data_IF_050510979796
#
_entry.id   IF_050510979796
#
_cell.length_a   1.000
_cell.length_b   1.000
_cell.length_c   1.000
_cell.angle_alpha   90.00
_cell.angle_beta   90.00
_cell.angle_gamma   90.00
#
_symmetry.space_group_name_H-M   'P 1'
#
loop_
_entity.id
_entity.type
_entity.pdbx_description
1 polymer ?
#
# COMPACT_ATOMS: atom_id res chain seq x y z
N UNK A 1 -18.83 -20.32 -14.13
CA UNK A 1 -19.23 -18.54 -13.86
C UNK A 1 -17.98 -17.92 -13.98
N UNK A 2 -17.41 -17.24 -15.04
CA UNK A 2 -16.51 -16.95 -14.49
C UNK A 2 -17.42 -14.88 -14.08
N UNK A 3 -16.95 -14.98 -12.47
CA UNK A 3 -17.49 -13.49 -11.86
C UNK A 3 -16.76 -12.75 -13.06
N UNK A 4 -17.19 -11.63 -13.86
CA UNK A 4 -16.97 -9.91 -14.28
C UNK A 4 -15.98 -9.79 -12.89
N UNK A 5 -15.34 -9.03 -13.69
CA UNK A 5 -14.19 -8.36 -12.92
C UNK A 5 -15.01 -7.37 -11.79
N UNK A 6 -14.50 -7.03 -10.91
CA UNK A 6 -15.04 -5.73 -9.99
C UNK A 6 -13.74 -4.69 -9.75
N UNK A 7 -14.33 -3.76 -9.29
CA UNK A 7 -13.63 -2.49 -9.13
C UNK A 7 -13.57 -2.39 -7.50
N UNK A 8 -11.94 -2.15 -7.11
CA UNK A 8 -12.57 -1.99 -5.60
C UNK A 8 -11.53 -0.89 -5.39
N UNK A 9 -11.70 -0.44 -3.98
CA UNK A 9 -10.69 0.65 -3.19
C UNK A 9 -10.37 0.14 -2.38
N UNK A 10 -8.70 -0.58 -2.68
CA UNK A 10 -8.26 -0.58 -1.47
C UNK A 10 -6.98 0.43 -0.80
N UNK A 11 -7.53 0.23 0.86
CA UNK A 11 -6.84 0.85 1.53
C UNK A 11 -5.16 -0.33 2.34
N UNK A 12 -4.25 0.83 2.14
CA UNK A 12 -2.90 0.11 2.42
C UNK A 12 -2.28 1.11 3.79
N UNK A 13 -2.17 0.64 4.58
CA UNK A 13 -1.03 1.35 5.56
C UNK A 13 0.22 0.53 6.01
N UNK A 14 1.43 1.14 5.59
CA UNK A 14 2.55 0.57 5.86
C UNK A 14 3.15 1.21 7.40
N UNK A 15 4.47 0.30 7.96
CA UNK A 15 4.35 0.67 9.07
C UNK A 15 6.07 0.31 9.16
N UNK A 16 7.14 0.81 9.96
CA UNK A 16 8.37 0.46 10.41
C UNK A 16 8.97 0.02 8.67
N UNK A 17 8.82 1.29 7.75
CA UNK A 17 9.79 1.39 6.56
C UNK A 17 11.11 2.32 6.45
N UNK A 18 11.86 1.81 6.78
CA UNK A 18 13.27 2.41 6.80
C UNK A 18 13.94 3.28 5.45
N UNK A 19 13.25 4.28 5.47
CA UNK A 19 13.56 4.64 4.14
C UNK A 19 14.29 6.08 4.07
N UNK A 20 15.42 6.56 3.13
CA UNK A 20 15.68 7.37 2.85
C UNK A 20 15.35 8.93 2.26
N UNK A 21 15.59 9.56 3.14
CA UNK A 21 14.68 10.99 2.57
C UNK A 21 15.54 12.34 2.84
N UNK A 22 15.94 12.23 1.35
CA UNK A 22 17.62 13.11 1.31
C UNK A 22 18.65 13.38 2.09
N UNK A 23 18.88 11.88 2.20
CA UNK A 23 20.17 11.25 2.69
C UNK A 23 20.24 11.41 4.58
N UNK A 24 18.67 11.08 4.85
CA UNK A 24 18.74 10.62 6.06
C UNK A 24 17.76 9.74 6.42
N UNK A 25 18.26 8.02 6.57
CA UNK A 25 17.29 6.95 6.63
C UNK A 25 16.55 7.16 8.18
N UNK A 26 15.25 6.94 7.93
CA UNK A 26 14.17 7.21 9.30
C UNK A 26 12.78 6.18 9.02
N UNK A 27 12.94 5.68 9.65
CA UNK A 27 11.22 4.72 10.03
C UNK A 27 10.21 5.73 9.76
N UNK A 28 9.68 5.28 8.61
CA UNK A 28 8.81 6.14 8.05
C UNK A 28 7.11 4.94 7.92
N UNK A 29 5.81 5.71 8.28
CA UNK A 29 4.76 4.89 7.80
C UNK A 29 4.00 5.33 6.42
N UNK A 30 3.48 4.75 6.11
CA UNK A 30 2.59 5.04 4.82
C UNK A 30 1.31 4.81 4.57
N UNK A 31 0.57 5.52 3.69
CA UNK A 31 -1.41 5.22 3.07
C UNK A 31 -0.78 5.64 2.44
N UNK A 32 -1.38 4.88 1.71
CA UNK A 32 -2.11 4.29 -0.15
C UNK A 32 -3.30 4.14 -0.28
N UNK A 33 -4.18 4.61 -1.33
CA UNK A 33 -5.82 3.94 -1.65
C UNK A 33 -5.34 3.30 -3.18
N UNK A 34 -5.16 2.15 -3.43
CA UNK A 34 -5.08 1.89 -4.52
C UNK A 34 -6.50 1.51 -5.54
N UNK A 35 -6.76 1.78 -6.69
CA UNK A 35 -7.75 0.77 -7.13
C UNK A 35 -7.23 -0.15 -8.05
N UNK A 36 -8.06 -1.35 -7.93
CA UNK A 36 -8.04 -2.64 -8.29
C UNK A 36 -9.18 -2.95 -9.13
N UNK A 37 -8.80 -3.63 -9.85
CA UNK A 37 -10.31 -4.29 -10.88
C UNK A 37 -9.79 -6.14 -10.44
N UNK A 38 -10.97 -6.68 -10.13
CA UNK A 38 -10.63 -8.31 -9.85
C UNK A 38 -11.92 -8.79 -9.64
N UNK A 39 -12.25 -10.06 -9.26
CA UNK A 39 -13.01 -10.52 -9.41
C UNK A 39 -13.68 -10.89 -8.15
N UNK A 40 -12.82 -10.65 -7.11
CA UNK A 40 -12.92 -9.76 -5.30
C UNK A 40 -12.19 -9.71 -4.65
N UNK A 41 -12.49 -9.27 -3.35
CA UNK A 41 -11.85 -8.96 -2.17
C UNK A 41 -10.55 -9.45 -1.92
N UNK A 42 -10.39 -10.31 -1.80
CA UNK A 42 -9.21 -11.47 -1.61
C UNK A 42 -7.99 -10.99 -2.45
N UNK A 43 -8.44 -11.25 -3.77
CA UNK A 43 -7.68 -10.69 -4.68
C UNK A 43 -7.01 -9.76 -4.73
N UNK A 44 -8.65 -9.06 -4.98
CA UNK A 44 -8.13 -7.24 -4.65
C UNK A 44 -6.81 -7.06 -3.77
N UNK A 45 -7.00 -7.61 -2.61
CA UNK A 45 -5.97 -7.31 -1.59
C UNK A 45 -5.09 -7.30 -1.99
N UNK A 46 -4.63 -8.89 -2.48
CA UNK A 46 -3.29 -9.60 -3.05
C UNK A 46 -2.91 -8.43 -4.20
N UNK A 47 -3.87 -8.02 -5.08
CA UNK A 47 -3.01 -7.16 -6.50
C UNK A 47 -2.64 -5.98 -5.85
N UNK A 48 -3.17 -5.19 -4.88
CA UNK A 48 -2.82 -4.05 -4.27
C UNK A 48 -1.93 -4.14 -3.58
N UNK A 49 -1.59 -4.70 -2.82
CA UNK A 49 -0.61 -5.29 -1.05
C UNK A 49 1.30 -5.22 -2.54
N UNK A 50 0.64 -6.09 -4.20
CA UNK A 50 1.68 -6.53 -5.25
C UNK A 50 2.03 -5.05 -5.67
N UNK A 51 1.32 -3.99 -6.04
CA UNK A 51 1.24 -3.29 -6.46
C UNK A 51 2.28 -1.71 -5.72
N UNK A 52 1.77 -1.78 -4.22
CA UNK A 52 2.43 -1.14 -3.65
C UNK A 52 4.10 -1.68 -3.04
N UNK A 53 4.24 -3.21 -3.22
CA UNK A 53 5.42 -3.53 -2.81
C UNK A 53 6.53 -3.15 -3.80
N UNK A 54 6.22 -3.27 -5.26
CA UNK A 54 6.63 -2.32 -6.32
C UNK A 54 7.24 -1.04 -6.43
N UNK A 55 6.65 -0.19 -5.32
CA UNK A 55 7.09 1.55 -5.51
C UNK A 55 8.46 1.66 -4.67
N UNK A 56 8.98 2.59 -5.78
CA UNK A 56 10.64 2.62 -5.51
C UNK A 56 10.82 2.61 -3.85
N UNK A 57 10.38 3.59 -3.26
CA UNK A 57 10.66 3.59 -1.80
C UNK A 57 10.13 2.40 -1.12
N UNK A 58 9.05 1.81 -0.97
CA UNK A 58 8.58 0.47 -0.19
C UNK A 58 9.63 -0.72 -1.24
N UNK A 59 9.79 -0.92 -2.21
CA UNK A 59 10.84 -1.90 -2.58
C UNK A 59 12.08 -1.73 -2.15
N UNK A 60 12.89 -0.97 -2.23
CA UNK A 60 13.99 -0.48 -1.26
C UNK A 60 13.91 -0.73 -0.10
N UNK A 61 12.98 -0.13 0.94
CA UNK A 61 13.03 -0.60 2.44
C UNK A 61 12.94 -1.95 2.40
N UNK A 62 12.00 -2.34 1.84
CA UNK A 62 11.48 -4.28 2.30
C UNK A 62 12.97 -4.93 1.81
N UNK A 63 13.99 -4.65 0.59
CA UNK A 63 14.80 -5.13 0.52
C UNK A 63 15.71 -5.18 1.86
N UNK A 64 15.35 -4.65 2.75
CA UNK A 64 16.72 -3.96 3.73
C UNK A 64 16.13 -4.89 5.14
N UNK A 65 16.87 -5.55 6.06
CA UNK A 65 16.78 -6.25 6.92
C UNK A 65 16.68 -5.33 8.18
N UNK A 66 15.95 -4.79 8.79
CA UNK A 66 15.94 -3.58 10.26
C UNK A 66 14.38 -4.68 10.88
N UNK A 67 15.39 -4.24 12.24
CA UNK A 67 14.11 -4.27 13.44
C UNK A 67 13.79 -2.65 13.87
N UNK A 68 12.41 -2.59 14.21
CA UNK A 68 11.45 -3.36 13.86
C UNK A 68 10.89 -3.65 12.16
N UNK A 69 10.14 -5.31 11.84
CA UNK A 69 10.38 -5.47 10.49
C UNK A 69 8.98 -4.54 10.07
N UNK A 70 9.29 -4.66 8.81
CA UNK A 70 8.05 -4.02 8.03
C UNK A 70 6.54 -4.37 8.15
N UNK A 71 5.71 -3.87 8.12
CA UNK A 71 4.01 -4.54 7.79
C UNK A 71 3.25 -3.79 7.31
N UNK A 72 2.28 -4.30 6.49
CA UNK A 72 1.27 -3.74 6.04
C UNK A 72 0.30 -4.16 6.28
N UNK A 73 -0.99 -3.70 6.71
CA UNK A 73 -1.81 -3.68 6.53
C UNK A 73 -3.08 -3.41 5.56
N UNK A 74 -3.61 -3.98 5.35
CA UNK A 74 -4.94 -4.00 3.79
C UNK A 74 -6.40 -4.14 4.20
N UNK A 75 -7.17 -2.73 3.79
CA UNK A 75 -8.44 -2.44 4.03
C UNK A 75 -9.18 -2.79 2.62
N UNK A 76 -9.99 -3.59 2.52
CA UNK A 76 -10.83 -2.96 0.86
C UNK A 76 -11.78 -2.16 1.58
N UNK A 77 -11.82 -0.98 0.82
CA UNK A 77 -12.36 -0.43 1.74
C UNK A 77 -14.30 -0.28 0.83
N UNK A 78 -14.14 -0.68 -0.59
CA UNK A 78 -15.41 -0.65 -1.28
C UNK A 78 -15.26 -0.88 -2.39
N UNK A 79 -16.85 -1.46 -2.79
CA UNK A 79 -17.12 -2.09 -4.31
C UNK A 79 -17.32 -0.27 -5.00
N UNK A 80 -16.63 -0.06 -5.70
CA UNK A 80 -16.76 1.29 -6.25
C UNK A 80 -17.53 1.19 -7.53
N UNK A 81 -18.82 1.87 -7.77
CA UNK A 81 -19.15 1.65 -9.43
C UNK A 81 -18.60 1.84 -10.16
N UNK A 82 -18.69 1.04 -11.79
CA UNK A 82 -18.22 0.84 -13.09
C UNK A 82 -17.71 2.27 -13.42
N UNK A 83 -18.53 3.33 -13.47
CA UNK A 83 -18.37 4.80 -13.32
C UNK A 83 -17.22 5.63 -12.93
N UNK A 84 -16.83 4.72 -11.69
CA UNK A 84 -15.96 5.83 -11.02
C UNK A 84 -14.42 4.88 -11.86
N UNK A 85 -14.01 6.41 -11.95
CA UNK A 85 -12.26 6.18 -12.77
C UNK A 85 -11.60 6.69 -11.61
N UNK A 86 -11.75 6.44 -9.92
CA UNK A 86 -10.68 7.29 -9.29
C UNK A 86 -9.12 6.53 -9.82
N UNK A 87 -8.17 7.47 -9.23
CA UNK A 87 -6.77 7.23 -9.94
C UNK A 87 -6.60 6.69 -8.55
N UNK A 88 -5.25 5.61 -8.26
CA UNK A 88 -4.64 5.87 -7.07
C UNK A 88 -4.19 7.10 -6.25
N UNK A 89 -4.45 6.90 -5.11
CA UNK A 89 -3.64 8.05 -4.22
C UNK A 89 -2.19 8.14 -4.07
N UNK A 90 -1.76 9.33 -4.04
CA UNK A 90 0.02 9.34 -3.86
C UNK A 90 0.41 8.58 -2.75
N UNK A 91 1.48 8.29 -2.83
CA UNK A 91 1.91 7.31 -1.84
C UNK A 91 2.33 8.57 -0.79
N UNK A 92 1.55 8.39 0.58
CA UNK A 92 1.98 9.52 1.44
C UNK A 92 3.05 9.03 2.59
N UNK A 93 4.31 9.25 3.06
CA UNK A 93 4.94 8.90 3.84
C UNK A 93 5.18 9.74 4.78
N UNK A 94 4.90 9.25 6.36
CA UNK A 94 4.79 10.13 7.17
C UNK A 94 6.21 9.40 8.53
N UNK A 95 6.95 10.56 8.98
CA UNK A 95 7.57 9.85 10.29
C UNK A 95 7.07 9.29 11.43
N UNK A 96 7.51 8.07 11.61
CA UNK A 96 7.10 7.42 12.58
C UNK A 96 7.75 8.24 13.98
N UNK A 97 7.42 8.83 14.65
CA UNK A 97 8.46 9.57 15.85
C UNK A 97 8.71 8.33 16.46
N UNK A 98 10.31 8.49 16.88
CA UNK A 98 10.53 7.54 17.99
C UNK A 98 10.30 7.50 18.91
N UNK A 99 9.81 6.68 19.68
CA UNK A 99 8.68 6.32 20.87
C UNK A 99 9.47 7.06 22.26
N UNK A 100 9.41 7.80 22.74
CA UNK A 100 10.34 8.65 23.94
C UNK A 100 10.24 7.02 24.74
#
# INVERSE_FOLDING_TARGET
MQEGSRNFAVFLMGQNFLVDTGGHESLQAFFITVRVEEPNEDVAASAAIKRVRSLEPIALALSRSHLPEPTIEVRVVHELPESIRMKDTDLLLFPMSEFD
#
